data_IF_483612892716
#
_entry.id   IF_483612892716
#
_cell.length_a   1.000
_cell.length_b   1.000
_cell.length_c   1.000
_cell.angle_alpha   90.00
_cell.angle_beta   90.00
_cell.angle_gamma   90.00
#
_symmetry.space_group_name_H-M   'P 1'
#
loop_
_entity.id
_entity.type
_entity.pdbx_description
1 polymer ?
#
# COMPACT_ATOMS: atom_id res chain seq x y z
N UNK A 1 -24.71 10.03 -2.54
CA UNK A 1 -23.65 10.61 -1.91
C UNK A 1 -24.19 12.17 -1.83
N UNK A 2 -24.71 12.69 -3.00
CA UNK A 2 -24.89 14.18 -2.82
C UNK A 2 -26.25 14.62 -2.58
N UNK A 3 -27.61 13.65 -2.86
CA UNK A 3 -28.75 14.16 -2.76
C UNK A 3 -29.01 15.10 -4.04
N UNK A 4 -30.72 15.81 -3.64
CA UNK A 4 -30.78 16.35 -4.54
C UNK A 4 -30.45 17.68 -4.58
N UNK A 5 -30.01 18.31 -3.61
CA UNK A 5 -29.55 19.69 -3.45
C UNK A 5 -28.05 19.39 -3.08
N UNK A 6 -26.70 19.96 -4.11
CA UNK A 6 -25.59 19.99 -3.22
C UNK A 6 -25.42 21.42 -2.92
N UNK A 7 -24.41 20.68 -1.46
CA UNK A 7 -24.44 22.32 -0.33
C UNK A 7 -23.06 22.90 -1.54
N UNK A 8 -23.33 24.18 -1.72
CA UNK A 8 -22.27 24.97 -2.49
C UNK A 8 -20.88 24.60 -0.95
N UNK A 9 -19.70 24.91 -2.02
CA UNK A 9 -18.38 25.50 -1.15
C UNK A 9 -18.52 26.52 -0.25
N UNK A 10 -18.49 26.92 1.02
CA UNK A 10 -18.41 27.55 1.83
C UNK A 10 -17.87 29.02 0.43
N UNK A 11 -18.24 30.53 1.01
CA UNK A 11 -17.75 31.33 0.25
C UNK A 11 -16.98 31.23 1.03
N UNK A 12 -15.54 31.80 0.23
CA UNK A 12 -13.90 32.03 1.01
C UNK A 12 -14.12 33.29 1.35
N UNK A 13 -15.08 34.44 1.46
CA UNK A 13 -15.29 35.61 2.08
C UNK A 13 -16.30 35.65 2.81
N UNK A 14 -16.56 35.46 4.24
CA UNK A 14 -18.27 35.13 4.80
C UNK A 14 -17.71 36.43 5.76
N UNK A 15 -18.44 37.70 6.12
CA UNK A 15 -17.96 38.50 6.81
C UNK A 15 -18.99 37.93 8.43
N UNK A 16 -19.87 37.32 8.21
CA UNK A 16 -20.62 36.73 9.03
C UNK A 16 -19.53 35.86 10.06
N UNK A 17 -18.72 35.01 9.51
CA UNK A 17 -17.79 33.56 9.60
C UNK A 17 -16.29 34.14 8.58
N UNK A 18 -15.86 35.04 9.63
CA UNK A 18 -14.50 35.10 8.69
C UNK A 18 -13.47 34.29 8.86
N UNK A 19 -12.62 33.71 7.85
CA UNK A 19 -11.76 32.52 7.85
C UNK A 19 -10.17 33.45 7.81
N UNK A 20 -9.43 32.74 8.64
CA UNK A 20 -8.09 33.28 8.24
C UNK A 20 -7.16 32.52 7.54
N UNK A 21 -6.87 33.29 6.40
CA UNK A 21 -5.93 32.13 5.37
C UNK A 21 -4.57 32.62 5.23
N UNK A 22 -3.97 31.94 4.72
CA UNK A 22 -2.28 32.91 4.14
C UNK A 22 -1.97 33.23 6.05
N UNK A 23 -2.08 32.62 6.69
CA UNK A 23 -1.80 33.34 8.21
C UNK A 23 -0.21 32.54 8.39
N UNK A 24 0.96 33.25 8.83
CA UNK A 24 2.25 33.24 9.07
C UNK A 24 2.01 33.05 10.53
N UNK A 25 2.51 31.24 10.50
CA UNK A 25 2.71 30.58 12.33
C UNK A 25 4.25 30.70 12.34
N UNK A 26 4.11 31.73 13.57
CA UNK A 26 5.39 31.51 13.94
C UNK A 26 6.47 29.83 14.50
N UNK A 27 7.52 30.06 14.65
CA UNK A 27 8.37 28.59 14.77
C UNK A 27 7.65 27.80 15.34
N UNK A 28 7.34 28.41 16.89
CA UNK A 28 6.76 27.25 18.05
C UNK A 28 5.40 26.90 17.52
N UNK A 29 4.46 27.71 17.24
CA UNK A 29 2.84 27.28 16.60
C UNK A 29 3.32 26.31 15.58
N UNK A 30 4.08 26.89 14.43
CA UNK A 30 4.44 25.51 13.26
C UNK A 30 4.94 24.27 14.02
N UNK A 31 5.92 23.95 15.22
CA UNK A 31 5.88 22.73 15.48
C UNK A 31 5.04 21.86 16.13
N UNK A 32 3.62 23.28 17.07
CA UNK A 32 2.62 22.51 17.58
C UNK A 32 1.66 21.79 16.83
N UNK A 33 1.65 22.51 15.82
CA UNK A 33 0.78 21.90 14.44
C UNK A 33 1.30 20.86 13.94
N UNK A 34 2.69 21.02 13.28
CA UNK A 34 3.40 19.55 12.70
C UNK A 34 3.02 18.59 13.91
N UNK A 35 3.24 18.74 15.20
CA UNK A 35 3.24 17.69 16.27
C UNK A 35 1.97 16.81 16.31
N UNK A 36 0.81 17.82 16.28
CA UNK A 36 -0.54 17.17 16.30
C UNK A 36 -0.72 16.83 15.02
N UNK A 37 -0.31 16.85 14.06
CA UNK A 37 -1.07 16.47 12.55
C UNK A 37 -1.08 15.01 12.04
N UNK A 38 0.27 14.50 13.09
CA UNK A 38 0.35 13.07 12.59
C UNK A 38 -0.62 11.92 13.06
N UNK A 39 -0.92 12.39 14.65
CA UNK A 39 -1.94 11.58 15.32
C UNK A 39 -3.24 11.59 14.54
N UNK A 40 -3.34 12.56 14.37
CA UNK A 40 -5.03 13.35 14.21
C UNK A 40 -4.98 12.54 12.28
N UNK A 41 -4.26 12.76 11.87
CA UNK A 41 -4.36 12.61 10.17
C UNK A 41 -4.52 10.57 10.42
N UNK A 42 -3.28 10.60 11.25
CA UNK A 42 -3.45 8.42 11.20
C UNK A 42 -4.52 7.95 11.80
N UNK A 43 -5.57 8.71 12.64
CA UNK A 43 -7.08 7.85 12.98
C UNK A 43 -7.88 8.29 12.47
N UNK A 44 -7.96 9.61 11.77
CA UNK A 44 -9.44 10.54 11.79
C UNK A 44 -9.37 10.23 10.20
N UNK A 45 -8.09 10.20 9.19
CA UNK A 45 -8.04 9.91 8.05
C UNK A 45 -8.61 8.43 7.50
N UNK A 46 -7.81 7.54 8.32
CA UNK A 46 -8.21 6.03 7.95
C UNK A 46 -9.49 5.52 7.94
N UNK A 47 -10.23 6.44 9.29
CA UNK A 47 -11.64 5.93 9.62
C UNK A 47 -12.59 6.51 8.45
N UNK A 48 -12.36 7.95 8.04
CA UNK A 48 -13.31 8.54 6.85
C UNK A 48 -12.94 7.52 5.46
N UNK A 49 -11.58 6.85 5.61
CA UNK A 49 -11.26 6.40 3.97
C UNK A 49 -12.46 4.73 4.16
N UNK A 50 -12.52 4.09 5.08
CA UNK A 50 -13.06 3.19 5.51
C UNK A 50 -14.49 3.46 5.50
N UNK A 51 -14.60 4.60 5.93
CA UNK A 51 -16.82 4.93 5.90
C UNK A 51 -16.64 5.18 3.99
N UNK A 52 -15.99 5.69 3.63
CA UNK A 52 -16.18 6.42 1.99
C UNK A 52 -15.79 4.76 0.87
N UNK A 53 -15.32 4.00 1.32
CA UNK A 53 -14.86 2.52 0.97
C UNK A 53 -16.62 2.05 0.82
N UNK A 54 -16.67 1.78 2.09
CA UNK A 54 -18.30 1.50 2.21
C UNK A 54 -18.89 2.06 1.46
N UNK A 55 -19.59 3.30 1.49
CA UNK A 55 -20.68 4.08 0.97
C UNK A 55 -20.32 3.93 -0.65
N UNK A 56 -19.17 3.78 -1.04
CA UNK A 56 -19.15 3.56 -2.06
C UNK A 56 -19.75 2.09 -2.84
N UNK A 57 -19.19 1.02 -2.10
CA UNK A 57 -19.58 -0.14 -2.54
C UNK A 57 -21.19 -0.61 -2.42
N UNK A 58 -21.51 0.36 -1.22
CA UNK A 58 -23.19 0.75 -1.25
C UNK A 58 -24.17 0.99 -2.36
N UNK A 59 -23.58 2.29 -3.15
CA UNK A 59 -24.04 2.58 -3.89
C UNK A 59 -23.54 1.92 -5.42
N UNK A 60 -22.59 1.42 -5.49
CA UNK A 60 -21.87 0.78 -6.53
C UNK A 60 -21.83 -0.66 -7.13
N UNK A 61 -22.02 -1.64 -5.91
CA UNK A 61 -22.02 -2.72 -5.97
C UNK A 61 -20.42 -3.01 -5.95
N UNK A 62 -19.62 -2.45 -5.90
CA UNK A 62 -17.81 -2.38 -6.38
C UNK A 62 -17.40 -2.28 -4.87
N UNK A 63 -16.74 -3.30 -4.25
CA UNK A 63 -16.15 -3.39 -3.17
C UNK A 63 -14.56 -3.04 -3.18
N UNK A 64 -14.15 -1.99 -2.69
CA UNK A 64 -12.57 -1.44 -2.48
C UNK A 64 -12.20 -1.09 -0.90
N UNK A 65 -11.02 -1.44 -0.76
CA UNK A 65 -10.38 -1.05 0.68
C UNK A 65 -8.79 -0.31 0.46
N UNK A 66 -8.53 -0.52 1.31
CA UNK A 66 -6.85 -0.09 1.52
C UNK A 66 -6.08 -1.10 0.70
N UNK A 67 -6.15 -2.06 0.81
CA UNK A 67 -5.39 -2.73 0.28
C UNK A 67 -6.87 -3.97 -0.78
N UNK A 68 -6.03 -4.93 -1.63
CA UNK A 68 -6.74 -5.95 -2.27
C UNK A 68 -5.87 -7.07 -2.49
N UNK A 69 -6.74 -8.48 -2.23
CA UNK A 69 -6.01 -9.10 -2.57
C UNK A 69 -6.70 -10.55 -3.85
N UNK A 70 -5.50 -10.99 -4.04
CA UNK A 70 -6.04 -12.10 -5.09
C UNK A 70 -5.08 -13.54 -4.84
N UNK A 71 -5.96 -14.64 -4.78
CA UNK A 71 -5.49 -15.63 -4.38
C UNK A 71 -4.41 -15.77 -3.40
N UNK A 72 -4.22 -15.03 -2.46
CA UNK A 72 -3.15 -14.75 -1.54
C UNK A 72 -3.27 -15.74 -0.21
N UNK A 73 -4.04 -16.22 0.09
CA UNK A 73 -4.77 -17.04 1.39
C UNK A 73 -3.60 -18.66 1.37
N UNK A 74 -3.87 -18.97 0.52
CA UNK A 74 -3.25 -20.12 0.24
C UNK A 74 -1.71 -19.48 -0.48
N UNK A 75 -1.57 -18.99 -0.62
CA UNK A 75 0.06 -18.41 -1.29
C UNK A 75 1.31 -18.47 -0.10
N UNK A 76 2.45 -18.90 -1.20
CA UNK A 76 3.96 -18.87 -0.32
C UNK A 76 4.56 -17.71 -0.97
N UNK A 77 4.26 -17.51 -2.25
CA UNK A 77 5.07 -16.53 -3.04
C UNK A 77 4.05 -15.45 -3.45
N UNK A 78 3.99 -14.04 -3.26
CA UNK A 78 3.18 -12.74 -2.87
C UNK A 78 4.12 -11.60 -4.25
N UNK A 79 3.06 -11.41 -5.14
CA UNK A 79 3.35 -10.13 -5.74
C UNK A 79 2.86 -8.84 -5.29
N UNK A 80 3.74 -7.90 -4.93
CA UNK A 80 3.05 -6.62 -3.98
C UNK A 80 3.06 -5.38 -5.67
N UNK A 81 1.92 -5.04 -5.77
CA UNK A 81 1.76 -4.34 -7.21
C UNK A 81 0.52 -2.89 -6.62
N UNK A 82 0.99 -2.34 -7.52
CA UNK A 82 0.23 -0.78 -7.44
C UNK A 82 -0.64 -0.42 -8.82
N UNK A 83 -1.95 -0.04 -8.88
CA UNK A 83 -2.49 0.46 -9.95
C UNK A 83 -2.94 -0.65 -11.25
N UNK A 84 -2.38 -0.15 -11.93
CA UNK A 84 -2.53 -1.32 -13.25
C UNK A 84 -1.89 -2.78 -13.40
N UNK A 85 -0.38 -2.63 -13.01
CA UNK A 85 0.33 -3.79 -12.53
C UNK A 85 -0.47 -4.92 -11.74
N UNK A 86 -1.19 -4.25 -10.48
CA UNK A 86 -2.34 -5.15 -9.99
C UNK A 86 -2.65 -6.41 -10.75
N UNK A 87 -3.29 -5.88 -12.02
CA UNK A 87 -4.24 -6.94 -12.75
C UNK A 87 -3.36 -7.73 -13.72
N UNK A 88 -2.10 -7.07 -13.96
CA UNK A 88 -0.94 -7.81 -14.76
C UNK A 88 -0.89 -8.98 -13.93
N UNK A 89 -0.55 -8.53 -12.70
CA UNK A 89 0.06 -9.52 -11.68
C UNK A 89 -1.26 -10.74 -11.17
N UNK A 90 -2.77 -10.49 -11.65
CA UNK A 90 -3.63 -11.22 -10.96
C UNK A 90 -3.70 -12.14 -12.44
N UNK A 91 -3.41 -11.79 -13.50
CA UNK A 91 -3.86 -12.77 -14.67
C UNK A 91 -2.54 -13.77 -14.68
N UNK A 92 -1.05 -13.39 -13.98
CA UNK A 92 -0.23 -13.84 -13.93
C UNK A 92 -0.16 -15.46 -12.80
N UNK A 93 -0.76 -14.72 -11.70
CA UNK A 93 -0.79 -15.49 -10.31
C UNK A 93 -1.76 -16.63 -11.17
N UNK A 94 -3.00 -16.32 -11.65
CA UNK A 94 -4.19 -17.26 -12.48
C UNK A 94 -3.35 -18.18 -13.20
N UNK A 95 -2.74 -18.10 -14.09
CA UNK A 95 -1.77 -18.61 -14.74
C UNK A 95 -1.01 -19.44 -14.70
N UNK A 96 -0.46 -18.98 -13.33
CA UNK A 96 0.83 -20.09 -12.57
C UNK A 96 0.27 -20.83 -11.64
N UNK A 97 -0.48 -20.95 -11.15
CA UNK A 97 -1.77 -21.34 -10.63
C UNK A 97 -2.20 -22.56 -11.49
N UNK A 98 -2.90 -22.18 -12.85
CA UNK A 98 -3.42 -23.51 -13.12
C UNK A 98 -2.41 -24.24 -14.16
N UNK A 99 -1.41 -23.76 -14.56
CA UNK A 99 -0.35 -24.31 -15.18
C UNK A 99 0.89 -25.05 -14.88
N UNK A 100 0.93 -23.92 -13.72
CA UNK A 100 2.48 -24.85 -12.80
C UNK A 100 2.29 -25.15 -11.71
N UNK A 101 0.79 -25.11 -11.13
CA UNK A 101 0.95 -25.46 -9.50
C UNK A 101 1.66 -24.26 -8.66
N UNK A 102 1.94 -23.31 -9.14
CA UNK A 102 2.70 -21.99 -8.23
C UNK A 102 1.48 -21.81 -7.38
N UNK A 103 2.13 -21.77 -5.80
CA UNK A 103 0.95 -20.90 -4.73
C UNK A 103 1.84 -19.54 -4.53
N UNK A 104 1.20 -19.03 -5.40
CA UNK A 104 1.62 -17.18 -5.56
C UNK A 104 0.37 -16.55 -5.51
N UNK A 105 0.50 -15.58 -5.28
CA UNK A 105 -0.83 -14.80 -4.88
C UNK A 105 -1.04 -13.39 -5.24
N UNK A 106 -1.86 -11.94 -4.87
CA UNK A 106 -1.41 -11.04 -5.25
C UNK A 106 -1.95 -10.02 -4.13
N UNK A 107 -0.78 -9.12 -3.38
CA UNK A 107 -1.47 -8.04 -2.55
C UNK A 107 -1.38 -6.78 -3.41
N UNK A 108 -2.10 -5.91 -3.41
CA UNK A 108 -2.66 -4.69 -3.95
C UNK A 108 -2.52 -3.54 -3.00
N UNK A 109 -2.50 -2.71 -3.51
CA UNK A 109 -1.95 -1.11 -2.50
C UNK A 109 -2.50 -0.04 -2.82
N UNK A 110 -3.96 0.10 -2.25
CA UNK A 110 -4.39 1.22 -2.78
C UNK A 110 -4.50 2.47 -2.30
N UNK A 111 -4.15 2.54 -0.98
CA UNK A 111 -3.74 3.81 -0.21
C UNK A 111 -1.59 3.90 0.13
N UNK A 112 -1.41 4.88 0.01
CA UNK A 112 -0.40 5.28 0.11
C UNK A 112 -0.12 5.67 1.57
N UNK A 113 -0.95 6.76 1.66
CA UNK A 113 -1.14 7.67 2.65
C UNK A 113 -2.31 7.45 3.27
N UNK A 114 -3.42 7.22 4.56
CA UNK A 114 -1.93 6.83 5.58
C UNK A 114 -1.45 5.52 5.04
N UNK A 115 -0.84 4.78 5.80
CA UNK A 115 -0.24 3.44 4.56
C UNK A 115 -0.99 2.38 5.53
N UNK A 116 -1.78 1.31 5.13
CA UNK A 116 -2.27 0.19 6.15
C UNK A 116 -1.26 -0.37 6.17
N UNK A 117 -0.45 -0.17 7.14
CA UNK A 117 0.30 -1.35 7.91
C UNK A 117 0.35 -2.47 7.92
N UNK A 118 -1.08 -2.75 9.18
CA UNK A 118 -1.57 -3.71 9.67
C UNK A 118 -2.17 -4.48 8.80
N UNK A 119 -2.93 -4.07 7.94
CA UNK A 119 -3.19 -5.25 6.83
C UNK A 119 -2.26 -5.43 5.98
N UNK A 120 -1.23 -4.72 5.33
CA UNK A 120 -0.15 -5.43 4.51
C UNK A 120 0.65 -6.27 6.21
N UNK A 121 1.08 -6.38 6.98
CA UNK A 121 1.65 -7.09 7.76
C UNK A 121 0.86 -8.33 7.97
N UNK A 122 -0.78 -8.74 8.42
CA UNK A 122 -1.46 -9.70 8.39
C UNK A 122 -1.65 -10.39 7.08
N UNK A 123 -1.59 -9.85 5.82
CA UNK A 123 -1.21 -10.60 4.86
C UNK A 123 -0.21 -11.18 4.37
N UNK A 124 1.04 -10.20 4.84
CA UNK A 124 2.66 -10.75 4.40
C UNK A 124 2.91 -11.81 5.41
N UNK A 125 2.08 -11.34 6.63
CA UNK A 125 3.19 -12.60 7.83
C UNK A 125 2.68 -14.44 7.21
N UNK A 126 4.45 -14.93 7.63
CA UNK A 126 4.16 -16.27 6.96
C UNK A 126 4.40 -16.80 5.29
N UNK A 127 4.35 -15.52 4.83
CA UNK A 127 4.22 -15.73 3.61
C UNK A 127 6.23 -15.86 3.17
N UNK A 128 6.69 -17.45 1.84
CA UNK A 128 8.18 -17.22 1.85
C UNK A 128 8.61 -15.81 1.06
N UNK A 129 8.24 -15.62 0.47
CA UNK A 129 8.48 -14.51 -0.62
C UNK A 129 7.94 -13.53 -1.12
N UNK A 130 8.28 -12.28 -0.97
CA UNK A 130 7.64 -10.90 -1.46
C UNK A 130 8.13 -10.38 -2.55
N UNK A 131 7.73 -10.15 -3.63
CA UNK A 131 8.32 -9.16 -4.72
C UNK A 131 7.54 -7.61 -4.61
N UNK A 132 8.47 -6.72 -4.43
CA UNK A 132 7.21 -5.21 -4.30
C UNK A 132 7.89 -4.80 -5.50
N UNK A 133 6.41 -4.59 -6.74
CA UNK A 133 6.72 -3.87 -7.91
C UNK A 133 6.50 -2.87 -7.99
N UNK A 134 7.39 -2.00 -8.05
CA UNK A 134 7.48 -0.27 -8.07
C UNK A 134 7.72 0.22 -9.40
N UNK A 135 6.75 1.17 -10.24
CA UNK A 135 7.46 2.34 -11.13
C UNK A 135 7.55 2.98 -10.93
N UNK A 136 9.02 2.95 -11.05
CA UNK A 136 10.08 4.09 -10.96
C UNK A 136 11.94 3.54 -10.60
N UNK A 137 12.61 4.22 -10.76
CA UNK A 137 14.30 4.62 -10.62
C UNK A 137 14.61 5.00 -9.37
N UNK A 138 15.59 4.27 -8.53
CA UNK A 138 16.40 5.30 -7.69
C UNK A 138 17.38 4.30 -7.11
N UNK A 139 18.31 4.80 -7.98
CA UNK A 139 19.96 4.54 -7.96
C UNK A 139 20.30 4.01 -6.65
N UNK A 140 20.31 5.17 -6.15
CA UNK A 140 21.14 5.67 -4.61
C UNK A 140 20.51 5.54 -3.76
N UNK A 141 19.01 4.48 -3.72
CA UNK A 141 18.66 4.59 -2.80
C UNK A 141 18.43 2.89 -1.98
N UNK A 142 18.58 2.34 -1.13
CA UNK A 142 18.74 1.28 -0.85
C UNK A 142 17.56 0.06 -1.02
N UNK A 143 16.58 0.82 -0.91
CA UNK A 143 15.40 0.31 -0.84
C UNK A 143 14.17 1.50 -1.38
N UNK A 144 13.53 0.82 -2.44
CA UNK A 144 12.20 1.57 -3.24
C UNK A 144 10.84 1.93 -1.87
N UNK A 145 10.37 3.57 -2.23
CA UNK A 145 9.64 3.84 -1.09
C UNK A 145 8.45 2.79 -0.69
N UNK A 146 8.16 1.99 -1.33
CA UNK A 146 6.78 1.11 -1.35
C UNK A 146 7.90 -0.02 -0.02
N UNK A 147 8.51 -0.42 -0.96
CA UNK A 147 9.33 -1.60 -0.29
C UNK A 147 10.09 -1.10 1.22
N UNK A 148 10.51 0.08 1.59
CA UNK A 148 10.55 0.76 2.51
C UNK A 148 9.87 0.55 3.47
N UNK A 149 8.44 1.13 3.25
CA UNK A 149 6.85 1.41 4.23
C UNK A 149 6.60 -0.60 4.59
N UNK A 150 6.58 -1.61 3.60
CA UNK A 150 6.55 -2.31 3.94
C UNK A 150 7.27 -3.30 4.55
N UNK A 151 8.70 -3.10 4.76
CA UNK A 151 9.68 -3.65 5.62
C UNK A 151 9.77 -2.95 6.85
N UNK A 152 9.29 -1.26 7.14
CA UNK A 152 9.67 -0.87 8.31
C UNK A 152 7.91 -1.19 9.01
N UNK A 153 7.13 -1.18 7.87
CA UNK A 153 5.80 -1.92 9.09
C UNK A 153 6.15 -3.38 9.63
N UNK A 154 6.86 -4.45 8.83
CA UNK A 154 6.92 -5.63 9.36
C UNK A 154 8.24 -5.53 10.98
N UNK A 155 9.04 -4.69 10.39
CA UNK A 155 10.09 -4.11 11.76
C UNK A 155 9.13 -4.16 12.98
N UNK A 156 8.19 -3.18 12.75
CA UNK A 156 7.70 -2.59 13.84
C UNK A 156 6.27 -4.01 14.26
N UNK A 157 6.10 -4.89 13.09
CA UNK A 157 5.55 -5.55 14.01
C UNK A 157 6.39 -6.63 14.74
N UNK A 158 7.41 -6.71 14.44
CA UNK A 158 8.46 -7.68 15.16
C UNK A 158 8.95 -6.98 16.54
N UNK A 159 8.46 -5.95 16.61
CA UNK A 159 9.07 -5.18 17.45
C UNK A 159 8.11 -5.03 19.02
N UNK A 160 6.41 -5.49 18.80
CA UNK A 160 5.45 -5.87 19.32
C UNK A 160 4.49 -4.46 19.10
N UNK A 161 4.65 -4.01 17.74
CA UNK A 161 3.84 -3.20 17.66
C UNK A 161 4.01 -1.58 17.98
N UNK A 162 3.26 -0.59 16.95
CA UNK A 162 3.32 0.61 17.92
C UNK A 162 2.09 1.32 18.65
N UNK A 163 2.41 2.16 19.32
CA UNK A 163 1.82 2.54 20.61
C UNK A 163 0.53 3.48 20.14
N UNK A 164 0.43 4.01 18.72
CA UNK A 164 -0.47 4.53 17.73
C UNK A 164 -1.22 4.03 16.98
N UNK A 165 -0.92 2.67 16.68
CA UNK A 165 -1.13 1.99 15.37
C UNK A 165 -0.77 0.75 16.31
N UNK A 166 -2.22 -0.19 16.20
CA UNK A 166 -2.28 -1.66 16.50
C UNK A 166 -1.56 -2.59 15.41
N UNK A 167 -0.23 -2.67 15.98
CA UNK A 167 0.14 -3.66 14.53
C UNK A 167 0.17 -5.34 14.78
N UNK A 168 0.13 -6.42 13.67
CA UNK A 168 0.11 -7.39 14.22
C UNK A 168 0.86 -8.36 14.73
N UNK A 169 0.75 -8.86 15.95
CA UNK A 169 2.41 -9.20 16.09
C UNK A 169 3.20 -10.43 15.14
N UNK A 170 4.61 -10.42 15.00
CA UNK A 170 4.81 -11.00 13.99
C UNK A 170 6.12 -11.53 14.84
N UNK A 171 6.02 -13.28 14.40
CA UNK A 171 8.00 -13.32 14.95
C UNK A 171 8.39 -13.72 14.08
N UNK A 172 10.04 -13.72 14.00
CA UNK A 172 11.16 -13.23 13.44
C UNK A 172 10.96 -14.68 12.16
N UNK A 173 10.69 -16.18 12.54
CA UNK A 173 10.18 -17.15 11.72
C UNK A 173 8.96 -16.54 10.44
N UNK A 174 8.43 -15.82 10.47
CA UNK A 174 7.14 -15.43 9.90
C UNK A 174 7.33 -14.23 8.97
N UNK A 175 8.54 -13.44 9.27
CA UNK A 175 9.08 -12.47 8.57
C UNK A 175 9.48 -13.15 6.67
N UNK A 176 8.87 -12.33 6.04
CA UNK A 176 8.98 -12.67 4.26
C UNK A 176 10.43 -12.23 3.83
N UNK A 177 10.87 -13.21 3.15
CA UNK A 177 12.19 -12.66 2.30
C UNK A 177 11.56 -11.52 0.73
N UNK A 178 12.31 -10.40 1.19
CA UNK A 178 11.40 -9.29 0.53
C UNK A 178 12.66 -8.92 -0.94
N UNK A 179 12.08 -8.77 -1.80
CA UNK A 179 12.88 -8.80 -3.39
C UNK A 179 12.30 -7.57 -4.13
N UNK A 180 13.24 -6.23 -3.86
CA UNK A 180 12.72 -5.15 -4.80
C UNK A 180 12.56 -5.50 -6.12
N UNK A 181 11.70 -5.16 -6.68
CA UNK A 181 11.40 -4.85 -8.00
C UNK A 181 11.53 -3.77 -9.10
N UNK A 182 12.33 -2.91 -9.51
CA UNK A 182 11.48 -1.90 -10.35
C UNK A 182 10.89 -2.23 -11.99
N UNK A 183 10.33 -1.74 -12.21
CA UNK A 183 9.62 -2.26 -13.47
C UNK A 183 9.31 0.03 -14.61
N UNK A 184 9.12 -0.52 -15.89
CA UNK A 184 8.62 0.59 -16.62
C UNK A 184 9.78 1.62 -16.76
N UNK A 185 11.15 1.35 -16.54
CA UNK A 185 12.03 2.85 -16.33
C UNK A 185 12.09 3.03 -18.38
N UNK A 186 12.32 3.75 -18.44
CA UNK A 186 11.97 4.69 -20.29
C UNK A 186 10.52 4.37 -20.52
N UNK A 187 9.86 4.25 -20.26
CA UNK A 187 8.13 4.01 -20.63
C UNK A 187 8.39 2.25 -21.19
N UNK A 188 8.90 1.71 -20.67
CA UNK A 188 8.73 -0.26 -21.31
C UNK A 188 7.48 -0.54 -20.32
N UNK A 189 6.60 -1.61 -20.63
CA UNK A 189 5.91 -1.75 -20.36
C UNK A 189 6.01 -3.04 -19.55
N UNK A 190 5.38 -3.30 -18.52
CA UNK A 190 5.60 -4.10 -17.77
C UNK A 190 4.17 -5.46 -18.12
N UNK A 191 5.52 -6.66 -18.66
CA UNK A 191 4.53 -7.57 -19.37
C UNK A 191 4.67 -8.65 -18.41
N UNK A 192 3.74 -9.72 -18.91
CA UNK A 192 2.94 -11.09 -18.08
C UNK A 192 4.39 -11.82 -17.97
N UNK A 193 5.25 -12.14 -19.08
CA UNK A 193 6.52 -12.90 -19.44
C UNK A 193 7.47 -12.43 -17.81
N UNK A 194 7.60 -11.22 -18.08
CA UNK A 194 8.83 -10.91 -16.73
C UNK A 194 8.08 -10.88 -15.61
N UNK A 195 7.10 -10.85 -15.10
CA UNK A 195 6.07 -11.34 -13.41
C UNK A 195 6.46 -12.84 -14.10
N UNK A 196 6.19 -13.55 -14.78
CA UNK A 196 6.36 -14.88 -14.50
C UNK A 196 7.86 -15.91 -14.48
N UNK A 197 9.10 -14.84 -15.15
CA UNK A 197 10.04 -15.24 -14.61
C UNK A 197 10.52 -14.96 -13.30
N UNK A 198 10.37 -14.09 -13.37
CA UNK A 198 10.32 -12.92 -11.81
C UNK A 198 10.02 -14.55 -10.56
N UNK A 199 8.72 -14.86 -10.84
CA UNK A 199 8.33 -15.62 -9.93
C UNK A 199 9.15 -16.75 -9.66
N UNK A 200 9.50 -17.48 -10.99
CA UNK A 200 10.11 -18.80 -11.08
C UNK A 200 11.81 -18.34 -9.88
N UNK A 201 12.32 -16.68 -9.96
CA UNK A 201 13.43 -16.46 -9.28
C UNK A 201 12.65 -16.12 -8.25
N UNK A 202 11.65 -15.69 -7.53
CA UNK A 202 11.32 -15.20 -6.20
C UNK A 202 11.39 -17.28 -5.87
N UNK A 203 11.12 -17.79 -6.11
CA UNK A 203 10.93 -19.49 -5.93
C UNK A 203 12.10 -19.67 -5.02
N UNK A 204 13.34 -19.09 -5.46
CA UNK A 204 14.75 -19.20 -4.84
C UNK A 204 15.41 -18.79 -4.16
N UNK A 205 14.69 -17.56 -4.16
CA UNK A 205 15.13 -16.49 -2.90
C UNK A 205 15.41 -15.26 -3.37
N UNK A 206 15.38 -13.84 -2.44
CA UNK A 206 15.63 -12.77 -2.66
C UNK A 206 16.88 -12.37 -3.35
N UNK A 207 17.34 -10.84 -4.47
CA UNK A 207 18.61 -11.17 -4.45
C UNK A 207 18.86 -9.46 -4.53
N UNK A 208 19.50 -8.92 -4.97
CA UNK A 208 19.60 -7.56 -5.36
C UNK A 208 18.46 -6.74 -6.16
N UNK A 209 18.14 -5.38 -6.17
CA UNK A 209 17.08 -5.27 -7.16
C UNK A 209 17.23 -5.52 -8.41
N UNK A 210 15.88 -6.25 -8.76
CA UNK A 210 15.32 -6.54 -10.11
C UNK A 210 15.31 -5.31 -11.07
N UNK A 211 15.43 -5.04 -12.08
CA UNK A 211 14.59 -4.26 -13.51
C UNK A 211 14.36 -5.38 -13.90
N UNK A 212 12.62 -5.06 -14.63
CA UNK A 212 12.35 -5.75 -15.62
C UNK A 212 11.60 -4.83 -16.74
#
# INVERSE_FOLDING_TARGET
LFGDTRRRVPRWYDLDRPVLQGALFGPESYALGAAAQKPYFNQQVSESLRECYRLFAQHTGREYGPVSTHMLDDASLVLVAQGAAQETARGVADYLRRERKTPIGVLGINNLRPFPAAEVVDRLKGKQAVAVLERLDAPLASDSPLLREIRTSLDRALESGSPVLEYPHLEQRELPVCQSVHYGVGGQPLRARDLIALSARLADGAGPTLYL
#
